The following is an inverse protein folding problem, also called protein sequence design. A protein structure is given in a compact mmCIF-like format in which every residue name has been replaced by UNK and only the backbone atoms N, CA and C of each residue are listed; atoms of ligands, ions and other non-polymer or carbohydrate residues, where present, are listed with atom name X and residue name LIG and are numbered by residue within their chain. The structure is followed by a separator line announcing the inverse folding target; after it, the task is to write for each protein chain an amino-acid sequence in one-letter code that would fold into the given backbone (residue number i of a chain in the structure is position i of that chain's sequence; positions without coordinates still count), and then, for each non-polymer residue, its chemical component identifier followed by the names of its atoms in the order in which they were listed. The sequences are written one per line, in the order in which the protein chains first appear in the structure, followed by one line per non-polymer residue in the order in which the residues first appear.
data_IF_199006738624
#
_entry.id   IF_199006738624
#
_cell.length_a   1.000
_cell.length_b   1.000
_cell.length_c   1.000
_cell.angle_alpha   90.00
_cell.angle_beta   90.00
_cell.angle_gamma   90.00
#
_symmetry.space_group_name_H-M   'P 1'
#
loop_
_entity.id
_entity.type
_entity.pdbx_description
1 polymer ?
#
# COMPACT_ATOMS: atom_id res chain seq x y z
N UNK A 1 25.28 21.20 60.56
CA UNK A 1 23.69 20.87 59.59
C UNK A 1 23.94 21.21 58.66
N UNK A 2 23.67 21.05 57.72
CA UNK A 2 23.43 20.68 56.58
C UNK A 2 22.11 19.96 55.84
N UNK A 3 21.16 20.92 55.45
CA UNK A 3 19.68 20.40 54.87
C UNK A 3 19.80 20.57 53.19
N UNK A 4 19.82 19.22 52.45
CA UNK A 4 19.70 19.24 51.54
C UNK A 4 18.55 19.24 50.69
N UNK A 5 17.76 20.51 50.76
CA UNK A 5 16.15 20.99 49.61
C UNK A 5 16.40 20.24 48.57
N UNK A 6 15.49 18.60 48.55
CA UNK A 6 15.69 18.62 47.07
C UNK A 6 13.70 18.57 47.14
N UNK A 7 13.63 19.76 46.19
CA UNK A 7 12.55 20.27 45.26
C UNK A 7 12.61 19.44 44.09
N UNK A 8 11.43 18.68 44.49
CA UNK A 8 11.14 17.50 43.12
C UNK A 8 10.09 18.45 42.23
N UNK A 9 10.84 18.44 41.03
CA UNK A 9 9.54 19.17 40.03
C UNK A 9 8.99 18.09 39.59
N UNK A 10 7.72 17.83 40.18
CA UNK A 10 6.46 16.57 40.02
C UNK A 10 5.93 17.83 38.79
N UNK A 11 5.78 17.28 37.28
CA UNK A 11 4.65 18.01 36.54
C UNK A 11 3.57 17.72 36.59
N UNK A 12 2.71 18.73 36.99
CA UNK A 12 0.71 18.49 36.74
C UNK A 12 0.60 18.65 35.74
N UNK A 13 1.40 18.11 34.68
CA UNK A 13 0.47 17.08 33.46
C UNK A 13 0.11 16.15 33.58
N UNK A 14 -1.14 15.80 33.53
CA UNK A 14 -1.59 14.66 33.74
C UNK A 14 -0.96 13.44 32.82
N UNK A 15 -1.01 12.16 33.47
CA UNK A 15 0.15 11.39 32.33
C UNK A 15 -0.83 11.14 31.15
N UNK A 16 -0.06 11.36 30.09
CA UNK A 16 -0.99 10.67 28.90
C UNK A 16 -1.52 9.17 28.77
N UNK A 17 -2.65 8.94 28.84
CA UNK A 17 -3.38 7.57 28.93
C UNK A 17 -2.00 6.70 27.94
N UNK A 18 -1.60 5.32 28.41
CA UNK A 18 -1.03 5.29 27.92
C UNK A 18 -1.75 4.60 26.25
N UNK A 19 -1.01 3.96 25.23
CA UNK A 19 -1.23 3.83 24.23
C UNK A 19 -1.71 2.68 23.77
N UNK A 20 -3.02 1.64 23.39
CA UNK A 20 -2.99 0.03 23.44
C UNK A 20 -2.86 -0.02 22.14
N UNK A 21 -1.64 -0.99 21.60
CA UNK A 21 -1.92 -0.93 20.08
C UNK A 21 -0.69 -1.75 19.72
N UNK A 22 -1.03 -2.66 18.47
CA UNK A 22 -0.07 -3.49 18.33
C UNK A 22 1.39 -3.21 17.85
N UNK A 23 2.55 -4.02 18.61
CA UNK A 23 4.08 -3.66 18.34
C UNK A 23 4.41 -4.69 16.99
N UNK A 24 4.44 -4.18 15.74
CA UNK A 24 4.67 -5.41 14.71
C UNK A 24 6.17 -5.90 14.35
N UNK A 25 6.34 -7.05 14.55
CA UNK A 25 7.76 -7.37 14.28
C UNK A 25 7.88 -8.38 12.79
N UNK A 26 8.97 -8.28 12.33
CA UNK A 26 9.48 -9.06 10.89
C UNK A 26 10.36 -10.09 11.57
N UNK A 27 10.67 -10.34 13.33
CA UNK A 27 11.50 -11.89 13.42
C UNK A 27 10.78 -13.29 13.30
N UNK A 28 9.37 -13.49 12.76
CA UNK A 28 9.09 -14.46 12.12
C UNK A 28 8.64 -14.22 10.68
N UNK A 29 9.82 -15.28 9.98
CA UNK A 29 9.90 -15.04 8.46
C UNK A 29 8.95 -15.82 7.75
N UNK A 30 7.98 -15.38 7.07
CA UNK A 30 7.28 -16.34 5.91
C UNK A 30 8.24 -16.60 5.22
N UNK A 31 8.14 -17.94 4.09
CA UNK A 31 8.43 -18.53 3.27
C UNK A 31 7.86 -17.35 1.77
N UNK A 32 8.84 -16.39 1.46
CA UNK A 32 8.68 -15.44 0.10
C UNK A 32 9.66 -15.29 -0.39
N UNK A 33 9.72 -14.44 -1.74
CA UNK A 33 10.64 -13.25 -2.10
C UNK A 33 11.16 -12.48 -1.93
N UNK A 34 11.76 -12.33 -1.18
CA UNK A 34 13.20 -10.77 -0.72
C UNK A 34 13.31 -10.26 -2.50
N UNK A 35 11.93 -8.99 -2.65
CA UNK A 35 12.17 -8.43 -4.03
C UNK A 35 12.38 -6.68 -3.80
N UNK A 36 11.33 -5.71 -2.83
CA UNK A 36 11.90 -4.28 -2.27
C UNK A 36 12.40 -4.32 -0.94
N UNK A 37 13.35 -4.97 -0.85
CA UNK A 37 14.05 -4.55 0.47
C UNK A 37 14.87 -4.10 0.53
N UNK A 38 16.08 -3.53 -0.23
CA UNK A 38 16.37 -2.35 0.07
C UNK A 38 15.84 -1.31 -1.66
N UNK A 39 15.73 0.12 -1.53
CA UNK A 39 15.26 0.77 -2.28
C UNK A 39 16.45 2.19 -2.01
N UNK A 40 16.21 2.61 -3.76
CA UNK A 40 16.83 3.71 -3.28
C UNK A 40 15.83 4.84 -2.86
N UNK A 41 16.46 5.65 -2.05
CA UNK A 41 16.11 6.79 -1.14
C UNK A 41 15.54 6.25 -0.04
N UNK A 42 16.32 5.06 0.26
CA UNK A 42 16.00 4.47 1.87
C UNK A 42 14.44 3.91 2.06
N UNK A 43 13.93 3.03 3.51
CA UNK A 43 12.82 2.54 3.15
C UNK A 43 11.48 3.47 2.99
N UNK A 44 10.79 3.43 3.01
CA UNK A 44 9.57 3.94 2.93
C UNK A 44 8.78 4.47 3.95
N UNK A 45 8.88 5.99 4.50
CA UNK A 45 8.19 6.01 5.32
C UNK A 45 6.49 6.49 5.52
N UNK A 46 5.46 5.28 5.78
CA UNK A 46 4.07 5.17 5.72
C UNK A 46 3.07 5.09 6.73
N UNK A 47 2.26 5.57 7.10
CA UNK A 47 0.89 5.49 7.79
C UNK A 47 0.39 4.24 7.33
N UNK A 48 0.08 3.85 7.89
CA UNK A 48 -0.74 2.06 7.44
C UNK A 48 -1.89 1.53 8.84
N UNK A 49 -3.01 1.23 8.55
CA UNK A 49 -4.13 0.61 9.26
C UNK A 49 -4.29 -0.54 9.31
N UNK A 50 -3.40 -1.52 9.91
CA UNK A 50 -3.68 -2.68 9.69
C UNK A 50 -5.06 -3.28 10.83
N UNK A 51 -5.42 -4.32 10.65
CA UNK A 51 -6.73 -4.54 11.18
C UNK A 51 -5.77 -6.01 12.23
N UNK A 52 -6.87 -6.20 13.15
CA UNK A 52 -6.20 -6.69 14.76
C UNK A 52 -5.88 -8.13 14.16
N UNK A 53 -7.47 -8.45 13.44
CA UNK A 53 -6.98 -10.13 12.49
C UNK A 53 -6.64 -10.62 12.00
N UNK A 54 -6.22 -9.65 11.32
CA UNK A 54 -5.58 -9.64 9.85
C UNK A 54 -3.47 -8.65 9.80
N UNK A 55 -3.64 -8.93 11.01
CA UNK A 55 -2.19 -8.17 11.34
C UNK A 55 -1.03 -8.82 10.46
N UNK A 56 -1.19 -9.65 10.13
CA UNK A 56 0.26 -10.67 9.48
C UNK A 56 0.38 -9.65 7.92
N UNK A 57 -0.39 -9.39 7.81
CA UNK A 57 -0.43 -8.53 6.02
C UNK A 57 0.44 -7.51 6.27
N UNK A 58 0.72 -6.52 7.69
CA UNK A 58 1.74 -5.99 7.52
C UNK A 58 3.12 -6.24 8.01
N UNK A 59 3.21 -7.05 8.52
CA UNK A 59 4.34 -7.76 8.45
C UNK A 59 5.04 -8.73 7.54
N UNK A 60 4.37 -9.31 6.84
CA UNK A 60 4.03 -9.78 5.21
C UNK A 60 4.68 -8.58 4.40
N UNK A 61 4.27 -7.75 4.16
CA UNK A 61 4.39 -6.36 3.59
C UNK A 61 5.77 -5.85 4.06
N UNK A 62 5.91 -5.46 4.97
CA UNK A 62 7.16 -5.36 5.96
C UNK A 62 8.28 -6.15 5.53
N UNK A 63 8.33 -7.81 5.41
CA UNK A 63 9.32 -8.45 4.52
C UNK A 63 9.52 -8.48 3.48
N UNK A 64 8.91 -7.85 2.69
CA UNK A 64 8.73 -7.63 1.13
C UNK A 64 9.05 -6.58 0.54
N UNK A 65 8.69 -5.06 1.23
CA UNK A 65 9.18 -3.99 1.06
C UNK A 65 10.01 -3.27 1.65
N UNK A 66 10.74 -2.32 1.63
CA UNK A 66 11.42 -1.72 2.84
C UNK A 66 10.85 -0.69 2.85
N UNK A 67 10.03 -0.55 4.59
CA UNK A 67 9.47 0.30 4.95
C UNK A 67 9.83 0.77 6.57
N UNK A 68 9.53 1.63 6.70
CA UNK A 68 9.65 2.83 7.94
C UNK A 68 8.43 3.17 8.29
N UNK A 69 7.19 1.59 9.14
CA UNK A 69 5.92 2.26 8.80
C UNK A 69 5.40 2.71 10.46
N UNK A 70 4.63 4.04 10.49
CA UNK A 70 3.58 4.10 11.12
C UNK A 70 2.16 3.39 11.43
N UNK A 71 2.08 2.21 12.27
CA UNK A 71 0.86 1.92 12.47
C UNK A 71 -0.34 2.37 13.46
N UNK A 72 -1.25 2.14 12.75
CA UNK A 72 -2.88 2.15 13.86
C UNK A 72 -3.86 1.14 13.93
N UNK A 73 -3.52 0.17 14.63
CA UNK A 73 -4.34 -1.45 14.40
C UNK A 73 -5.99 -0.93 14.93
N UNK A 74 -6.76 -1.37 13.53
CA UNK A 74 -8.38 -0.68 13.65
C UNK A 74 -8.91 -2.08 12.97
N UNK A 75 -9.82 -3.15 13.78
CA UNK A 75 -10.38 -3.70 13.18
C UNK A 75 -11.60 -3.52 12.80
N UNK A 76 -12.44 -3.87 11.57
CA UNK A 76 -13.62 -3.80 11.04
C UNK A 76 -14.77 -4.01 12.50
N UNK A 77 -14.66 -5.41 12.95
CA UNK A 77 -15.83 -5.44 13.90
C UNK A 77 -15.22 -4.67 15.45
N UNK A 78 -16.52 -4.23 16.00
CA UNK A 78 -15.98 -3.80 17.78
C UNK A 78 -15.65 -4.19 18.44
N UNK A 79 -16.04 -5.88 18.37
CA UNK A 79 -15.43 -6.91 20.01
C UNK A 79 -14.04 -7.55 19.22
N UNK A 80 -13.23 -7.44 18.07
CA UNK A 80 -12.40 -7.75 18.11
C UNK A 80 -11.34 -6.40 18.48
N UNK A 81 -11.97 -4.95 18.34
CA UNK A 81 -11.34 -4.56 18.61
C UNK A 81 -11.23 -4.28 20.48
N UNK A 82 -12.16 -4.42 20.86
CA UNK A 82 -11.74 -4.31 22.56
C UNK A 82 -11.30 -5.75 22.91
N UNK A 83 -11.26 -7.23 22.23
CA UNK A 83 -11.23 -8.28 23.11
C UNK A 83 -9.57 -8.70 22.18
N UNK A 84 -9.37 -8.72 21.15
CA UNK A 84 -8.45 -9.16 20.25
C UNK A 84 -7.36 -9.09 20.34
N UNK A 85 -6.94 -7.75 21.03
CA UNK A 85 -5.82 -7.62 21.78
C UNK A 85 -5.29 -7.91 23.16
N UNK A 86 -4.34 -8.95 23.22
CA UNK A 86 -4.67 -9.36 24.84
C UNK A 86 -3.99 -9.43 26.15
N UNK A 87 -3.23 -8.12 25.63
CA UNK A 87 -2.41 -7.73 27.00
C UNK A 87 -2.99 -6.48 27.25
N UNK A 88 -4.14 -6.08 26.54
CA UNK A 88 -5.10 -4.57 26.69
C UNK A 88 -6.56 -5.36 26.99
N UNK A 89 -7.31 -6.03 27.12
CA UNK A 89 -8.66 -6.51 27.28
C UNK A 89 -9.23 -5.50 27.85
N UNK A 90 -10.41 -5.23 27.18
CA UNK A 90 -11.16 -4.02 27.59
C UNK A 90 -11.38 -2.55 27.28
N UNK A 91 -13.24 -2.62 27.63
CA UNK A 91 -13.80 -0.79 26.49
C UNK A 91 -12.84 -0.20 26.61
N UNK A 92 -12.41 0.25 28.15
CA UNK A 92 -11.78 1.33 28.30
C UNK A 92 -10.74 1.91 27.86
N UNK A 93 -10.02 0.72 26.81
CA UNK A 93 -8.49 0.79 26.47
C UNK A 93 -8.40 0.94 24.42
N UNK A 94 -9.67 0.66 24.52
CA UNK A 94 -9.67 0.51 22.95
C UNK A 94 -10.77 1.00 22.14
N UNK A 95 -12.06 0.90 22.95
CA UNK A 95 -13.62 1.10 23.00
C UNK A 95 -14.92 -0.10 22.59
N UNK A 96 -16.17 0.23 22.42
CA UNK A 96 -17.18 -0.97 22.58
C UNK A 96 -17.58 -1.09 21.29
N UNK A 97 -19.47 -1.89 21.59
CA UNK A 97 -19.99 -1.54 20.23
C UNK A 97 -20.52 -0.52 20.26
N UNK A 98 -20.43 0.47 18.68
CA UNK A 98 -20.62 1.63 18.14
C UNK A 98 -20.22 2.97 18.80
N UNK A 99 -18.92 2.41 19.71
CA UNK A 99 -17.76 3.56 20.16
C UNK A 99 -16.51 3.30 19.74
N UNK A 100 -15.80 3.77 18.48
CA UNK A 100 -14.56 3.69 18.35
C UNK A 100 -13.69 5.11 18.33
N UNK A 101 -13.83 5.45 19.47
CA UNK A 101 -13.17 7.19 19.53
C UNK A 101 -11.33 7.07 19.92
N UNK A 102 -11.36 5.79 20.60
CA UNK A 102 -9.96 5.89 21.17
C UNK A 102 -8.99 5.17 19.68
N UNK A 103 -9.45 4.20 18.57
CA UNK A 103 -9.01 3.67 18.09
C UNK A 103 -8.60 4.93 16.93
N UNK A 104 -9.79 5.08 16.64
CA UNK A 104 -9.75 6.52 15.55
C UNK A 104 -9.13 7.77 16.01
N UNK A 105 -8.97 8.37 17.25
CA UNK A 105 -7.87 9.11 18.02
C UNK A 105 -6.87 8.75 18.10
N UNK A 106 -6.44 7.62 18.08
CA UNK A 106 -4.87 7.36 17.33
C UNK A 106 -4.99 7.18 16.03
N UNK A 107 -5.50 7.22 15.37
CA UNK A 107 -5.18 7.82 13.78
C UNK A 107 -5.03 9.21 13.87
N UNK A 108 -5.98 9.63 14.54
CA UNK A 108 -6.00 11.27 14.32
C UNK A 108 -4.64 12.02 14.88
N UNK A 109 -3.83 11.48 16.36
CA UNK A 109 -2.66 11.90 16.67
C UNK A 109 -1.39 11.74 15.43
N UNK A 110 -1.94 10.26 14.71
CA UNK A 110 -0.28 10.11 13.80
C UNK A 110 -0.99 10.97 12.44
N UNK A 111 -1.69 11.29 12.13
CA UNK A 111 -2.08 11.96 10.54
C UNK A 111 -2.03 13.74 11.40
N UNK A 112 -2.54 14.10 12.03
CA UNK A 112 -1.89 15.69 11.96
C UNK A 112 -0.69 15.73 12.84
N UNK A 113 0.05 15.06 13.16
CA UNK A 113 1.47 15.36 13.30
C UNK A 113 2.42 15.93 12.31
N UNK A 114 3.56 16.82 12.72
CA UNK A 114 4.09 17.49 11.57
C UNK A 114 5.14 16.28 11.34
N UNK A 115 5.30 14.66 11.63
CA UNK A 115 6.19 14.19 11.15
C UNK A 115 5.59 13.77 9.52
N UNK A 116 6.36 13.75 8.22
CA UNK A 116 6.01 13.75 7.08
C UNK A 116 5.51 11.97 6.82
N UNK A 117 4.65 11.35 6.18
CA UNK A 117 4.39 10.40 5.89
C UNK A 117 4.89 10.63 4.01
N UNK A 118 5.42 9.47 3.20
CA UNK A 118 5.50 9.73 1.98
C UNK A 118 4.65 8.70 1.24
N UNK A 119 3.66 8.22 2.16
CA UNK A 119 2.46 7.29 1.90
C UNK A 119 1.49 7.31 2.54
N UNK A 120 0.23 7.26 2.63
CA UNK A 120 -1.28 6.51 3.17
C UNK A 120 -1.77 5.14 2.62
N UNK A 121 -1.67 4.51 3.69
CA UNK A 121 -2.42 3.47 3.70
C UNK A 121 -3.72 2.82 4.23
N UNK A 122 -4.77 2.90 3.63
CA UNK A 122 -6.31 3.09 4.46
C UNK A 122 -6.90 1.65 3.65
N UNK A 123 -7.54 0.76 4.28
CA UNK A 123 -8.55 0.12 4.28
C UNK A 123 -9.76 0.76 4.56
N UNK A 124 -10.80 0.55 3.94
CA UNK A 124 -12.47 1.34 4.06
C UNK A 124 -12.66 0.34 5.14
N UNK A 125 -12.56 0.30 6.44
CA UNK A 125 -13.24 -0.92 7.66
C UNK A 125 -14.82 -0.22 7.61
N UNK A 126 -15.00 0.87 8.43
CA UNK A 126 -16.29 1.25 8.55
C UNK A 126 -17.01 2.61 8.32
N UNK A 127 -15.92 2.48 6.66
CA UNK A 127 -16.18 3.67 5.60
C UNK A 127 -15.39 5.25 6.27
N UNK A 128 -15.20 5.94 5.29
CA UNK A 128 -14.15 7.41 5.47
C UNK A 128 -14.78 8.30 6.35
N UNK A 129 -16.18 8.20 6.59
CA UNK A 129 -17.14 9.17 7.59
C UNK A 129 -16.40 8.83 8.96
N UNK A 130 -16.17 7.95 9.50
CA UNK A 130 -15.87 7.10 11.16
C UNK A 130 -14.63 7.86 11.06
N UNK A 131 -13.26 7.95 10.65
CA UNK A 131 -12.21 8.68 10.57
C UNK A 131 -12.98 9.91 10.91
N UNK A 132 -11.77 10.42 12.24
CA UNK A 132 -12.25 11.78 12.62
C UNK A 132 -12.07 12.83 11.71
N UNK A 133 -12.99 14.18 12.02
CA UNK A 133 -13.03 15.64 10.72
C UNK A 133 -11.50 15.60 10.98
N UNK A 134 -10.76 15.84 11.74
CA UNK A 134 -8.93 16.42 11.61
C UNK A 134 -8.21 15.41 11.22
N UNK A 135 -8.42 13.80 11.21
CA UNK A 135 -7.77 12.96 10.59
C UNK A 135 -8.26 12.83 9.07
N UNK A 136 -9.55 13.30 8.87
CA UNK A 136 -9.78 13.09 7.19
C UNK A 136 -9.40 14.45 6.68
N UNK A 137 -9.15 15.66 7.12
CA UNK A 137 -8.50 17.08 6.67
C UNK A 137 -7.53 16.96 6.99
N UNK A 138 -6.35 15.89 7.75
CA UNK A 138 -5.14 15.82 7.76
C UNK A 138 -4.36 14.89 6.85
N UNK A 139 -5.46 14.41 5.69
CA UNK A 139 -4.98 13.17 4.69
C UNK A 139 -5.40 13.50 3.75
N UNK A 140 -6.70 14.28 3.49
CA UNK A 140 -6.40 15.33 2.03
C UNK A 140 -5.63 16.70 1.95
N UNK A 141 -5.04 17.26 2.97
CA UNK A 141 -4.12 17.97 2.84
C UNK A 141 -2.94 17.48 2.85
N UNK A 142 -2.37 16.14 3.21
CA UNK A 142 -0.93 15.44 3.13
C UNK A 142 -0.95 15.09 1.63
N UNK A 143 -1.90 14.34 1.20
CA UNK A 143 -2.13 14.15 -0.77
C UNK A 143 -2.17 15.19 -1.28
N UNK A 144 -2.38 16.48 -0.89
CA UNK A 144 -2.39 17.20 -1.60
C UNK A 144 -1.29 18.25 -1.66
N UNK A 145 -0.30 17.94 -0.53
CA UNK A 145 0.81 18.46 -0.61
C UNK A 145 1.71 17.44 -0.65
N UNK A 146 1.86 16.57 -1.52
CA UNK A 146 2.46 15.60 -1.89
C UNK A 146 2.57 13.89 -1.70
N UNK A 147 2.16 14.17 -0.78
CA UNK A 147 2.16 12.32 -0.10
C UNK A 147 0.94 11.42 -0.94
N UNK A 148 1.36 9.98 -1.08
CA UNK A 148 0.80 9.27 -1.98
C UNK A 148 -0.46 8.83 -0.63
N UNK A 149 -1.52 8.30 -1.25
CA UNK A 149 -2.55 6.91 -1.08
C UNK A 149 -3.18 6.00 -1.62
N UNK A 150 -2.96 5.09 -0.55
CA UNK A 150 -3.84 3.61 -1.49
C UNK A 150 -5.20 3.31 -0.40
N UNK A 151 -6.34 3.36 -0.77
CA UNK A 151 -7.10 3.66 -1.06
C UNK A 151 -7.88 1.54 -0.81
N UNK A 152 -7.94 0.96 0.15
CA UNK A 152 -8.61 -0.24 -0.13
C UNK A 152 -10.33 -0.08 0.28
N UNK A 153 -11.05 -0.34 -0.52
CA UNK A 153 -12.47 -0.37 -1.02
C UNK A 153 -12.74 1.15 -0.11
N UNK A 154 -12.65 1.79 -0.47
CA UNK A 154 -12.95 3.72 -0.58
C UNK A 154 -14.37 3.57 -0.49
N UNK A 155 -15.35 3.79 0.95
CA UNK A 155 -16.68 4.07 0.69
C UNK A 155 -17.27 5.27 2.07
N UNK A 156 -18.18 6.04 1.90
CA UNK A 156 -18.16 6.70 3.02
C UNK A 156 -19.05 6.57 4.03
N UNK A 157 -19.23 5.12 4.14
CA UNK A 157 -19.60 5.19 5.52
C UNK A 157 -21.42 5.17 6.07
N UNK A 158 -22.06 4.03 6.45
CA UNK A 158 -23.56 4.46 7.13
C UNK A 158 -23.86 5.18 8.57
N UNK A 159 -23.16 6.33 8.54
CA UNK A 159 -23.34 7.30 9.69
C UNK A 159 -24.67 7.33 9.75
N UNK A 160 -25.78 7.25 8.64
CA UNK A 160 -27.07 7.80 8.63
C UNK A 160 -28.14 6.90 8.97
N UNK A 161 -28.08 4.87 8.41
CA UNK A 161 -28.42 4.59 9.15
C UNK A 161 -28.14 3.89 10.52
N UNK A 162 -26.67 3.84 10.67
CA UNK A 162 -26.13 3.42 12.26
C UNK A 162 -25.06 4.55 12.54
N UNK A 163 -24.99 5.62 13.39
CA UNK A 163 -23.96 6.30 13.82
C UNK A 163 -23.66 5.87 15.42
N UNK A 164 -22.15 5.67 15.10
CA UNK A 164 -21.34 5.79 16.24
C UNK A 164 -21.06 7.00 16.94
N UNK A 165 -20.88 6.74 18.13
CA UNK A 165 -20.37 8.21 19.27
C UNK A 165 -18.98 8.75 18.67
N UNK A 166 -19.91 10.23 18.53
CA UNK A 166 -18.81 11.28 17.63
C UNK A 166 -18.77 11.41 16.56
N UNK A 167 -19.87 10.25 15.76
CA UNK A 167 -19.60 10.66 13.88
C UNK A 167 -20.47 11.94 13.57
N UNK A 168 -20.36 12.57 12.61
CA UNK A 168 -21.13 13.88 12.20
C UNK A 168 -22.90 13.39 11.76
N UNK A 169 -23.71 13.94 11.67
CA UNK A 169 -24.94 13.47 11.44
C UNK A 169 -24.90 13.25 10.19
N UNK A 170 -24.49 13.76 8.83
CA UNK A 170 -24.22 13.22 7.66
C UNK A 170 -22.82 12.41 7.56
N UNK A 171 -22.77 11.38 6.49
CA UNK A 171 -21.35 11.01 5.43
C UNK A 171 -20.71 12.51 4.83
N UNK A 172 -19.13 11.86 5.20
CA UNK A 172 -18.46 13.13 4.26
C UNK A 172 -17.94 12.46 3.02
N UNK A 173 -18.85 13.47 1.98
CA UNK A 173 -17.95 12.67 0.64
C UNK A 173 -17.26 12.92 -0.29
N UNK A 174 -16.30 13.58 0.88
CA UNK A 174 -14.93 14.12 0.27
C UNK A 174 -14.03 12.99 -0.28
N UNK A 175 -14.62 11.67 0.54
CA UNK A 175 -13.44 10.43 -0.06
C UNK A 175 -13.61 10.51 -1.69
N UNK A 176 -15.19 10.82 -2.40
CA UNK A 176 -14.86 11.22 -3.44
C UNK A 176 -14.22 12.01 -4.35
N UNK A 177 -13.63 13.35 -3.96
CA UNK A 177 -12.66 14.18 -4.25
C UNK A 177 -11.33 13.50 -4.42
N UNK A 178 -10.88 12.70 -3.40
CA UNK A 178 -9.73 11.87 -3.47
C UNK A 178 -9.40 11.05 -4.29
N UNK A 179 -10.66 9.85 -3.93
CA UNK A 179 -10.56 8.23 -4.29
C UNK A 179 -10.62 8.79 -6.11
N UNK A 180 -9.96 7.44 -6.78
CA UNK A 180 -10.42 7.60 -8.28
C UNK A 180 -11.61 5.98 -8.73
N UNK A 181 -11.83 5.55 -7.29
CA UNK A 181 -12.75 4.73 -7.63
C UNK A 181 -14.44 5.44 -6.59
N UNK A 182 -15.27 5.62 -7.13
CA UNK A 182 -16.14 6.81 -6.90
C UNK A 182 -17.90 5.93 -6.69
N UNK A 183 -18.95 6.39 -6.16
CA UNK A 183 -20.49 5.90 -6.44
C UNK A 183 -20.25 4.65 -5.97
N UNK A 184 -19.65 3.81 -5.15
CA UNK A 184 -20.05 2.26 -4.61
C UNK A 184 -21.62 2.97 -3.43
N UNK A 185 -22.51 2.11 -3.57
CA UNK A 185 -23.39 1.70 -1.96
C UNK A 185 -22.45 1.59 -0.95
N UNK A 186 -22.75 1.96 0.01
CA UNK A 186 -21.96 2.08 1.45
C UNK A 186 -22.47 0.69 1.90
N UNK A 187 -21.73 0.31 2.92
CA UNK A 187 -21.89 -0.93 3.98
C UNK A 187 -22.52 -0.77 4.57
N UNK A 188 -23.08 -1.29 5.61
CA UNK A 188 -24.26 -1.68 6.33
C UNK A 188 -23.53 -1.90 7.72
N UNK A 189 -24.37 -1.43 8.98
CA UNK A 189 -23.98 -1.82 10.25
C UNK A 189 -25.70 -2.41 10.44
N UNK A 190 -25.04 -3.92 11.44
CA UNK A 190 -26.50 -4.20 11.91
C UNK A 190 -26.51 -4.02 13.27
N UNK A 191 -27.97 -3.69 13.89
CA UNK A 191 -28.64 -3.75 14.79
C UNK A 191 -27.49 -4.17 16.43
N UNK A 192 -26.52 -5.09 15.84
CA UNK A 192 -25.57 -5.63 16.60
C UNK A 192 -24.34 -4.89 17.17
N UNK A 193 -23.92 -3.98 15.78
CA UNK A 193 -23.02 -3.42 16.07
C UNK A 193 -21.83 -3.71 15.02
N UNK A 194 -22.25 -5.27 14.28
CA UNK A 194 -21.44 -5.86 13.32
C UNK A 194 -21.30 -5.14 11.94
N UNK A 195 -20.22 -5.14 11.04
CA UNK A 195 -20.39 -4.60 10.11
C UNK A 195 -20.81 -5.24 8.85
N UNK A 196 -21.84 -5.23 7.44
CA UNK A 196 -22.20 -5.76 6.64
C UNK A 196 -21.85 -5.57 5.17
N UNK A 197 -20.78 -6.31 4.49
CA UNK A 197 -20.71 -5.91 3.11
C UNK A 197 -21.77 -5.61 2.40
N UNK A 198 -22.14 -4.92 1.80
CA UNK A 198 -23.14 -4.76 1.11
C UNK A 198 -22.95 -5.59 -0.22
N UNK A 199 -24.08 -6.62 -0.27
CA UNK A 199 -24.26 -7.61 -0.91
C UNK A 199 -24.35 -7.11 -2.55
N UNK A 200 -25.43 -6.19 -2.93
CA UNK A 200 -25.48 -5.66 -3.85
C UNK A 200 -24.81 -4.70 -4.65
N UNK A 201 -23.76 -4.22 -4.11
CA UNK A 201 -22.29 -3.53 -4.52
C UNK A 201 -21.21 -4.39 -5.13
N UNK A 202 -21.36 -5.71 -4.77
CA UNK A 202 -20.78 -6.67 -4.94
C UNK A 202 -20.89 -7.69 -5.86
N UNK A 203 -20.01 -7.88 -7.17
CA UNK A 203 -19.91 -9.10 -8.25
C UNK A 203 -18.74 -10.12 -8.31
N UNK A 204 -18.58 -10.72 -9.13
CA UNK A 204 -17.50 -11.13 -9.32
C UNK A 204 -17.38 -11.53 -11.12
N UNK A 205 -15.91 -11.37 -11.49
CA UNK A 205 -15.66 -11.54 -12.83
C UNK A 205 -14.33 -11.65 -13.09
N UNK A 206 -13.52 -12.08 -14.25
CA UNK A 206 -11.91 -12.11 -14.14
C UNK A 206 -11.42 -10.99 -14.30
N UNK A 207 -10.45 -10.72 -13.57
CA UNK A 207 -9.41 -9.26 -13.41
C UNK A 207 -8.45 -9.35 -14.81
N UNK A 208 -8.34 -8.37 -15.69
CA UNK A 208 -7.46 -8.08 -16.59
C UNK A 208 -7.00 -6.76 -16.48
N UNK A 209 -5.53 -6.91 -17.07
CA UNK A 209 -4.97 -5.52 -17.25
C UNK A 209 -6.06 -4.71 -17.89
N UNK A 210 -6.71 -3.27 -17.66
CA UNK A 210 -7.05 -2.50 -18.87
C UNK A 210 -6.09 -1.69 -19.40
N UNK A 211 -4.85 -1.65 -18.62
CA UNK A 211 -3.72 -1.13 -19.46
C UNK A 211 -2.19 -1.21 -18.42
N UNK A 212 -1.22 -1.17 -19.79
CA UNK A 212 0.29 -1.05 -18.82
C UNK A 212 0.41 0.35 -18.02
N UNK A 213 1.08 -0.54 -16.77
CA UNK A 213 1.37 0.92 -15.83
C UNK A 213 2.22 0.63 -15.51
N UNK A 214 3.11 0.70 -13.97
CA UNK A 214 4.08 0.52 -13.28
C UNK A 214 3.44 -0.27 -12.47
N UNK A 215 1.99 -0.19 -11.58
CA UNK A 215 1.90 -1.13 -10.96
C UNK A 215 1.18 -2.86 -11.24
N UNK A 216 1.05 -2.63 -12.80
CA UNK A 216 0.47 -4.04 -13.33
C UNK A 216 1.58 -4.68 -14.50
N UNK A 217 2.61 -3.69 -14.80
CA UNK A 217 3.96 -4.41 -15.77
C UNK A 217 4.63 -5.27 -14.78
N UNK A 218 4.91 -6.43 -15.77
CA UNK A 218 5.18 -7.67 -15.26
C UNK A 218 4.74 -8.73 -14.36
N UNK A 219 3.08 -8.03 -13.92
CA UNK A 219 2.70 -8.98 -13.17
C UNK A 219 1.49 -9.51 -13.75
N UNK A 220 2.05 -11.15 -13.63
CA UNK A 220 0.66 -11.98 -14.72
C UNK A 220 -0.29 -12.10 -14.02
N UNK A 221 -1.59 -11.47 -14.17
CA UNK A 221 -2.67 -11.55 -13.46
C UNK A 221 -3.41 -13.09 -13.32
N UNK A 222 -3.10 -13.68 -14.18
CA UNK A 222 -3.77 -15.17 -14.78
C UNK A 222 -3.13 -16.26 -13.25
N UNK A 223 -1.70 -15.66 -12.97
CA UNK A 223 -1.62 -16.45 -11.52
C UNK A 223 -1.89 -16.02 -10.20
N UNK A 224 -3.32 -14.78 -10.32
CA UNK A 224 -3.97 -14.54 -9.01
C UNK A 224 -5.37 -15.58 -9.60
N UNK A 225 -5.90 -15.85 -8.46
CA UNK A 225 -7.49 -16.45 -7.66
C UNK A 225 -8.01 -15.69 -9.20
N UNK A 226 -8.20 -14.46 -9.11
CA UNK A 226 -9.14 -13.20 -9.64
C UNK A 226 -8.61 -13.52 -11.36
N UNK A 227 -7.95 -13.76 -11.41
CA UNK A 227 -7.24 -13.47 -13.07
C UNK A 227 -7.45 -15.19 -13.93
N UNK A 228 -7.25 -16.10 -12.77
CA UNK A 228 -7.22 -17.26 -13.62
C UNK A 228 -9.11 -17.34 -13.56
N UNK A 229 -9.70 -17.15 -12.73
CA UNK A 229 -10.95 -17.74 -12.63
C UNK A 229 -12.18 -16.64 -12.30
N UNK A 230 -11.65 -15.52 -11.75
CA UNK A 230 -13.17 -14.49 -10.88
C UNK A 230 -12.35 -14.18 -9.58
N UNK A 231 -12.49 -13.17 -8.89
CA UNK A 231 -12.40 -12.54 -8.03
C UNK A 231 -13.97 -11.85 -7.77
N UNK A 232 -13.91 -11.86 -6.32
CA UNK A 232 -14.86 -10.70 -5.76
C UNK A 232 -14.60 -9.16 -6.20
N UNK A 233 -15.71 -8.80 -6.18
CA UNK A 233 -15.15 -6.76 -6.18
C UNK A 233 -16.41 -5.84 -5.76
N UNK A 234 -16.10 -4.71 -5.30
CA UNK A 234 -17.42 -4.02 -5.42
C UNK A 234 -17.04 -3.02 -6.55
N UNK A 235 -18.69 -2.98 -6.64
CA UNK A 235 -19.34 -2.30 -8.65
C UNK A 235 -18.90 -0.45 -8.25
N UNK A 236 -17.33 -0.37 -8.60
CA UNK A 236 -17.38 1.24 -8.38
C UNK A 236 -17.78 1.61 -9.76
N UNK A 237 -18.08 3.28 -10.17
CA UNK A 237 -17.46 3.98 -11.30
C UNK A 237 -16.12 4.75 -10.77
N UNK A 238 -15.28 4.88 -12.39
CA UNK A 238 -13.81 5.37 -12.28
C UNK A 238 -14.36 6.98 -12.54
N UNK A 239 -13.27 7.62 -11.59
CA UNK A 239 -12.70 9.28 -11.57
C UNK A 239 -11.37 8.96 -12.04
N UNK A 240 -10.74 8.09 -12.37
CA UNK A 240 -9.19 7.89 -12.07
C UNK A 240 -8.90 6.91 -14.14
N UNK A 241 -8.05 7.05 -14.09
CA UNK A 241 -7.34 5.64 -14.98
C UNK A 241 -7.55 4.81 -14.36
N UNK A 242 -8.12 4.01 -15.11
CA UNK A 242 -8.24 1.95 -14.32
C UNK A 242 -7.27 1.63 -15.04
N UNK A 243 -6.62 0.88 -14.36
CA UNK A 243 -5.01 -0.14 -14.31
C UNK A 243 -5.77 -1.64 -14.34
N UNK A 244 -6.66 -1.83 -13.62
CA UNK A 244 -7.25 -3.38 -13.78
C UNK A 244 -8.92 -3.37 -13.91
N UNK A 245 -9.46 -4.11 -14.41
CA UNK A 245 -11.06 -4.18 -14.69
C UNK A 245 -11.33 -5.71 -14.50
N UNK A 246 -12.63 -5.63 -14.32
CA UNK A 246 -13.43 -6.83 -14.10
C UNK A 246 -14.95 -7.18 -14.77
N UNK A 247 -15.23 -7.26 -15.83
CA UNK A 247 -16.64 -7.34 -15.94
C UNK A 247 -17.25 -6.41 -16.45
N UNK A 248 -16.72 -5.45 -17.01
CA UNK A 248 -16.82 -4.21 -17.19
C UNK A 248 -16.52 -2.75 -16.40
N UNK A 249 -16.38 -2.99 -15.06
CA UNK A 249 -15.88 -2.47 -14.05
C UNK A 249 -14.75 -2.19 -13.28
N UNK A 250 -14.37 -1.52 -13.01
CA UNK A 250 -12.79 -1.01 -12.40
C UNK A 250 -12.32 -1.15 -11.10
N UNK A 251 -11.20 -2.21 -11.59
CA UNK A 251 -10.93 -2.84 -10.11
C UNK A 251 -10.05 -1.90 -9.13
N UNK A 252 -8.34 -1.92 -10.37
CA UNK A 252 -7.61 -0.71 -9.81
C UNK A 252 -7.38 0.49 -10.72
N UNK A 253 -7.36 1.83 -9.97
CA UNK A 253 -7.54 2.69 -10.71
C UNK A 253 -6.40 3.83 -9.62
N UNK A 254 -6.11 5.00 -10.42
CA UNK A 254 -4.96 5.69 -10.32
C UNK A 254 -5.34 7.06 -10.48
N UNK A 255 -5.48 8.16 -9.58
CA UNK A 255 -5.29 9.51 -10.19
C UNK A 255 -4.58 10.65 -9.26
N UNK A 256 -4.19 12.25 -9.83
CA UNK A 256 -3.48 13.30 -8.88
C UNK A 256 -4.34 13.58 -7.85
N UNK A 257 -4.10 14.00 -6.90
CA UNK A 257 -4.81 14.74 -6.04
C UNK A 257 -3.62 15.83 -5.73
N UNK A 258 -4.01 17.12 -6.01
CA UNK A 258 -2.85 18.10 -6.23
C UNK A 258 -1.36 17.70 -6.02
N UNK A 259 -0.38 17.60 -5.52
CA UNK A 259 0.71 16.96 -5.72
C UNK A 259 1.24 15.49 -5.68
N UNK A 260 0.14 14.90 -4.66
CA UNK A 260 -0.16 13.28 -4.26
C UNK A 260 -0.92 12.71 -5.21
N UNK A 261 -0.32 11.30 -5.63
CA UNK A 261 -0.63 10.36 -6.40
C UNK A 261 -1.79 9.66 -5.52
N UNK A 262 -2.82 8.48 -5.84
CA UNK A 262 -3.50 8.05 -5.20
C UNK A 262 -4.04 7.05 -6.25
N UNK A 263 -4.01 5.82 -5.54
CA UNK A 263 -4.65 4.49 -6.05
C UNK A 263 -5.85 4.06 -4.79
N UNK A 264 -6.72 3.29 -5.89
CA UNK A 264 -7.80 2.76 -5.01
C UNK A 264 -7.71 1.44 -5.87
N UNK A 265 -8.32 0.12 -4.78
CA UNK A 265 -9.11 -0.73 -4.97
C UNK A 265 -10.03 -1.41 -4.57
N UNK A 266 -11.08 -1.96 -5.86
CA UNK A 266 -12.18 -2.62 -5.60
C UNK A 266 -12.26 -3.72 -4.63
N UNK A 267 -11.25 -4.12 -4.13
CA UNK A 267 -11.43 -5.35 -3.00
C UNK A 267 -12.28 -5.75 -2.12
N UNK A 268 -13.01 -6.79 -1.98
CA UNK A 268 -13.70 -7.49 -0.67
C UNK A 268 -12.39 -8.13 0.43
N UNK A 269 -12.71 -7.53 1.27
CA UNK A 269 -11.89 -7.99 2.44
C UNK A 269 -11.50 -6.98 3.55
N UNK A 270 -11.08 -7.73 4.93
CA UNK A 270 -10.82 -6.41 5.59
C UNK A 270 -9.61 -5.81 5.77
N UNK A 271 -8.65 -6.74 5.71
CA UNK A 271 -7.30 -6.34 5.37
C UNK A 271 -6.45 -5.65 4.56
N UNK A 272 -5.28 -5.88 3.90
CA UNK A 272 -4.87 -5.33 2.92
C UNK A 272 -4.29 -6.21 1.86
N UNK A 273 -4.47 -7.52 2.05
CA UNK A 273 -5.03 -8.02 0.81
C UNK A 273 -6.44 -8.55 0.96
N UNK A 274 -6.70 -8.83 -0.44
CA UNK A 274 -8.59 -9.26 -0.42
C UNK A 274 -8.68 -10.46 -0.30
N UNK A 275 -9.93 -10.60 0.34
CA UNK A 275 -10.57 -12.06 0.57
C UNK A 275 -10.31 -13.35 0.39
N UNK A 276 -9.49 -14.07 0.74
CA UNK A 276 -9.13 -15.13 0.21
C UNK A 276 -10.21 -16.23 -0.55
N UNK A 277 -9.90 -16.79 -2.06
CA UNK A 277 -10.45 -17.00 -2.62
C UNK A 277 -10.50 -18.53 -2.24
N UNK A 278 -11.76 -19.43 -1.74
CA UNK A 278 -11.87 -20.00 -1.31
C UNK A 278 -10.68 -21.68 -1.78
N UNK A 279 -9.53 -22.05 -0.87
CA UNK A 279 -8.73 -22.38 -1.24
C UNK A 279 -8.64 -23.98 -1.29
N UNK A 280 -10.11 -24.42 -1.21
CA UNK A 280 -10.34 -25.76 -1.24
C UNK A 280 -10.80 -26.14 -2.87
N UNK A 281 -11.96 -24.88 -3.05
CA UNK A 281 -12.65 -24.75 -4.45
C UNK A 281 -11.84 -24.39 -5.18
N UNK A 282 -11.02 -23.22 -5.02
CA UNK A 282 -9.90 -22.62 -6.06
C UNK A 282 -8.80 -23.69 -6.08
N UNK A 283 -8.64 -24.80 -5.19
CA UNK A 283 -7.46 -25.55 -5.25
C UNK A 283 -5.80 -24.94 -5.59
N UNK A 284 -6.18 -23.41 -5.03
CA UNK A 284 -5.20 -22.28 -5.13
C UNK A 284 -4.08 -21.99 -3.75
N UNK A 285 -3.00 -23.08 -3.78
CA UNK A 285 -2.11 -22.94 -2.79
C UNK A 285 -1.44 -21.75 -2.37
N UNK A 286 -0.73 -21.68 -1.69
CA UNK A 286 0.02 -20.27 -0.86
C UNK A 286 0.56 -19.35 -2.12
N UNK A 287 1.57 -19.90 -2.92
CA UNK A 287 1.91 -19.39 -4.00
C UNK A 287 1.72 -18.02 -5.14
N UNK A 288 0.17 -17.70 -4.88
CA UNK A 288 -0.90 -16.33 -5.34
C UNK A 288 -0.12 -15.62 -4.43
N UNK A 289 0.10 -15.38 -2.86
CA UNK A 289 0.06 -14.31 -2.17
C UNK A 289 1.17 -13.73 -2.55
N UNK A 290 2.47 -13.98 -3.31
CA UNK A 290 3.19 -12.83 -3.55
C UNK A 290 3.18 -11.95 -4.96
N UNK A 291 1.78 -12.45 -5.58
CA UNK A 291 1.60 -11.44 -6.54
C UNK A 291 0.60 -10.89 -6.22
N UNK A 292 -0.27 -10.90 -4.91
CA UNK A 292 -1.27 -9.99 -4.22
C UNK A 292 -0.61 -8.69 -3.45
N UNK A 293 0.47 -9.07 -2.50
CA UNK A 293 1.73 -8.28 -2.48
C UNK A 293 2.67 -7.38 -2.95
N UNK A 294 3.14 -8.13 -3.92
CA UNK A 294 3.60 -7.61 -5.41
C UNK A 294 2.67 -6.10 -5.67
N UNK A 295 1.71 -6.81 -6.00
CA UNK A 295 0.31 -5.82 -6.50
C UNK A 295 0.62 -4.47 -5.79
N UNK A 296 -0.16 -4.90 -4.59
CA UNK A 296 -0.13 -3.95 -2.79
C UNK A 296 1.09 -2.80 -2.95
N UNK A 297 2.50 -3.44 -2.47
CA UNK A 297 3.39 -2.71 -2.31
C UNK A 297 4.19 -2.43 -3.81
N UNK A 298 3.83 -2.51 -5.15
CA UNK A 298 3.74 -1.64 -6.19
C UNK A 298 2.92 -0.10 -5.94
N UNK A 299 1.57 -0.88 -5.63
CA UNK A 299 0.89 0.58 -5.26
C UNK A 299 1.52 1.03 -4.50
N UNK A 300 1.68 1.02 -3.23
CA UNK A 300 2.32 1.59 -2.16
C UNK A 300 3.76 2.87 -2.17
N UNK A 301 4.51 1.82 -3.24
CA UNK A 301 5.72 2.29 -3.88
C UNK A 301 5.53 3.49 -5.24
N UNK A 302 4.32 3.21 -6.08
CA UNK A 302 4.30 4.54 -7.29
C UNK A 302 3.54 5.11 -6.27
N UNK A 303 2.46 5.17 -5.42
CA UNK A 303 1.91 6.35 -4.57
C UNK A 303 3.24 7.32 -4.01
N UNK A 304 4.18 6.68 -3.40
CA UNK A 304 5.06 7.17 -2.49
C UNK A 304 6.09 7.79 -3.71
N UNK A 305 6.16 7.32 -4.70
CA UNK A 305 7.96 8.23 -5.29
C UNK A 305 7.44 8.42 -6.49
N UNK A 306 6.38 7.33 -7.63
CA UNK A 306 6.15 7.43 -8.83
C UNK A 306 7.02 5.98 -9.60
N UNK A 307 7.14 6.14 -10.90
CA UNK A 307 8.23 5.52 -11.27
C UNK A 307 9.80 4.93 -11.12
N UNK A 308 9.68 6.55 -10.79
CA UNK A 308 11.46 7.04 -10.45
C UNK A 308 12.56 6.60 -11.55
N UNK A 309 13.56 5.77 -10.80
CA UNK A 309 14.28 5.25 -11.91
C UNK A 309 14.55 3.86 -11.00
N UNK A 310 13.13 3.11 -11.14
CA UNK A 310 12.80 1.35 -10.38
C UNK A 310 12.42 1.25 -11.64
N UNK A 311 12.81 -0.21 -12.71
CA UNK A 311 11.63 -0.59 -13.25
C UNK A 311 11.84 -2.16 -12.17
N UNK A 312 10.72 -2.64 -12.73
CA UNK A 312 10.77 -4.76 -12.80
C UNK A 312 10.76 -5.17 -14.28
N UNK A 313 11.99 -5.79 -14.41
CA UNK A 313 12.12 -6.34 -15.90
C UNK A 313 11.67 -7.59 -16.02
N UNK A 314 11.15 -8.25 -15.17
CA UNK A 314 10.34 -9.34 -15.02
C UNK A 314 9.88 -10.30 -13.68
N UNK A 315 8.78 -10.60 -13.40
CA UNK A 315 8.78 -11.41 -12.75
C UNK A 315 8.27 -12.69 -13.33
N UNK A 316 8.46 -14.18 -12.94
CA UNK A 316 8.50 -15.37 -13.94
C UNK A 316 8.05 -16.54 -12.59
N UNK A 317 7.13 -16.63 -12.67
CA UNK A 317 7.03 -18.23 -11.68
C UNK A 317 7.21 -19.14 -12.75
N UNK A 318 7.86 -20.53 -12.11
CA UNK A 318 7.94 -21.25 -12.59
C UNK A 318 7.73 -22.68 -12.01
N UNK A 319 6.89 -23.56 -12.60
CA UNK A 319 6.14 -24.49 -11.96
C UNK A 319 7.17 -25.49 -11.47
N UNK A 320 7.46 -25.81 -10.24
CA UNK A 320 8.40 -26.47 -9.34
C UNK A 320 10.00 -25.14 -9.30
N UNK A 321 10.02 -24.98 -8.04
CA UNK A 321 10.58 -23.81 -7.47
C UNK A 321 10.88 -22.52 -8.02
N UNK A 322 9.61 -21.59 -7.31
CA UNK A 322 10.35 -19.79 -7.80
C UNK A 322 12.16 -19.70 -7.73
N UNK A 323 12.36 -19.16 -8.96
CA UNK A 323 13.53 -18.20 -8.64
C UNK A 323 13.11 -17.04 -9.62
N UNK A 324 13.07 -16.29 -8.85
CA UNK A 324 13.18 -14.62 -9.11
C UNK A 324 14.54 -14.02 -9.39
N UNK A 325 15.07 -13.27 -10.22
CA UNK A 325 16.24 -12.37 -10.35
C UNK A 325 15.81 -11.03 -10.69
N UNK A 326 15.93 -10.19 -9.36
CA UNK A 326 15.70 -8.87 -9.53
C UNK A 326 17.14 -8.14 -10.21
N UNK A 327 17.23 -8.15 -10.50
CA UNK A 327 18.54 -7.25 -11.35
C UNK A 327 17.83 -5.46 -10.93
N UNK A 328 18.93 -4.81 -10.67
CA UNK A 328 18.61 -3.29 -10.49
C UNK A 328 19.81 -2.58 -11.30
N UNK A 329 19.66 -1.40 -11.96
CA UNK A 329 20.20 -0.67 -12.46
C UNK A 329 20.16 0.92 -12.72
N UNK A 330 20.87 1.71 -11.57
CA UNK A 330 20.89 2.80 -12.01
C UNK A 330 20.69 3.31 -13.27
N UNK A 331 20.13 4.41 -13.50
CA UNK A 331 19.96 5.09 -15.07
C UNK A 331 20.92 5.90 -14.32
N UNK A 332 21.79 5.65 -15.52
CA UNK A 332 22.81 7.01 -15.72
C UNK A 332 21.96 8.39 -15.92
N UNK A 333 22.36 9.68 -15.11
CA UNK A 333 21.02 10.39 -15.39
C UNK A 333 22.14 11.85 -16.27
N UNK A 334 21.88 11.30 -17.48
CA UNK A 334 22.11 12.39 -18.49
C UNK A 334 21.49 14.01 -18.56
N UNK A 335 22.30 14.54 -17.04
CA UNK A 335 22.31 15.79 -17.12
C UNK A 335 22.71 16.71 -17.69
N UNK A 336 22.68 16.93 -19.10
CA UNK A 336 22.86 17.92 -20.02
C UNK A 336 23.33 19.23 -18.87
N UNK A 337 24.50 19.72 -18.97
CA UNK A 337 24.43 21.03 -17.87
C UNK A 337 23.84 22.29 -18.95
N UNK A 338 22.73 23.10 -18.52
CA UNK A 338 22.53 24.17 -19.45
C UNK A 338 23.60 25.37 -19.72
N UNK A 339 23.77 25.02 -20.58
CA UNK A 339 25.45 25.73 -21.61
C UNK A 339 24.60 26.87 -21.95
N UNK A 340 25.04 28.51 -21.55
CA UNK A 340 24.77 29.50 -22.04
C UNK A 340 24.75 29.67 -23.44
N UNK A 341 23.84 30.37 -23.81
CA UNK A 341 23.68 31.20 -25.42
C UNK A 341 24.76 31.51 -26.09
N UNK A 342 25.44 31.27 -26.80
CA UNK A 342 26.50 32.06 -27.61
C UNK A 342 25.81 31.68 -28.56
N UNK A 343 25.99 33.42 -29.23
CA UNK A 343 25.44 33.66 -30.61
C UNK A 343 26.79 33.64 -31.47
N UNK A 344 26.52 33.17 -32.85
CA UNK A 344 26.89 32.64 -34.23
C UNK A 344 28.42 33.41 -34.64
N UNK A 345 29.29 32.82 -35.03
CA UNK A 345 29.98 33.01 -35.81
C UNK A 345 30.68 31.71 -36.24
N UNK A 346 30.73 31.99 -37.70
CA UNK A 346 30.95 30.94 -38.64
C UNK A 346 32.01 30.80 -39.40
N UNK A 347 32.92 29.07 -39.78
CA UNK A 347 33.98 29.51 -40.56
C UNK A 347 34.24 28.31 -40.77
N UNK A 348 34.34 27.86 -42.27
CA UNK A 348 34.60 26.96 -43.10
C UNK A 348 35.44 26.09 -43.52
N UNK A 349 35.79 25.20 -44.31
CA UNK A 349 37.08 23.87 -44.70
C UNK A 349 37.23 23.09 -43.35
N UNK A 350 37.84 21.93 -44.01
CA UNK A 350 37.43 21.56 -45.71
C UNK A 350 38.20 19.70 -45.05
N UNK A 351 37.74 18.99 -46.30
CA UNK A 351 38.11 17.83 -47.22
C UNK A 351 39.28 16.70 -46.08
N UNK A 352 39.86 15.33 -46.02
CA UNK A 352 39.54 14.57 -47.13
C UNK A 352 39.27 12.96 -46.60
N UNK A 353 39.34 11.90 -47.54
CA UNK A 353 39.45 10.91 -47.53
C UNK A 353 40.91 9.68 -46.39
N UNK A 354 41.21 8.67 -45.89
CA UNK A 354 40.46 7.76 -46.26
C UNK A 354 41.00 6.47 -45.61
N UNK A 355 40.06 5.15 -46.09
CA UNK A 355 41.16 3.69 -45.58
C UNK A 355 41.16 2.97 -44.24
N UNK A 356 40.75 1.71 -44.31
CA UNK A 356 40.81 0.74 -43.93
C UNK A 356 42.11 0.02 -44.13
N UNK A 357 42.72 -1.19 -43.91
CA UNK A 357 42.19 -2.52 -43.18
C UNK A 357 42.74 -3.43 -41.88
N UNK A 358 41.75 -4.29 -41.33
CA UNK A 358 42.70 -5.38 -40.83
C UNK A 358 43.98 -6.08 -40.89
N UNK A 359 44.33 -6.86 -39.89
CA UNK A 359 43.99 -8.25 -39.53
C UNK A 359 44.30 -8.76 -37.84
N UNK A 360 44.63 -9.48 -37.31
CA UNK A 360 44.19 -10.85 -37.65
C UNK A 360 44.16 -11.72 -36.22
N UNK A 361 43.09 -13.00 -36.49
CA UNK A 361 43.12 -14.39 -35.77
C UNK A 361 43.73 -14.72 -34.34
N UNK A 362 43.37 -15.94 -33.69
CA UNK A 362 43.43 -16.42 -32.18
C UNK A 362 42.37 -17.00 -32.05
N UNK A 363 42.81 -18.30 -31.25
CA UNK A 363 41.56 -19.84 -31.37
C UNK A 363 41.57 -20.04 -29.70
N UNK A 364 40.95 -21.14 -29.26
CA UNK A 364 40.83 -20.96 -27.78
C UNK A 364 41.44 -22.12 -27.59
N UNK A 365 41.07 -22.23 -25.42
CA UNK A 365 40.98 -23.84 -25.32
C UNK A 365 39.82 -23.80 -24.62
N UNK A 366 39.23 -25.39 -24.40
CA UNK A 366 38.64 -26.38 -23.53
C UNK A 366 38.34 -25.11 -22.08
N UNK A 367 37.27 -25.99 -21.18
CA UNK A 367 36.27 -27.00 -20.98
C UNK A 367 36.74 -28.06 -20.28
N UNK A 368 35.79 -28.57 -19.27
CA UNK A 368 35.72 -29.47 -17.96
C UNK A 368 35.81 -28.39 -16.20
N UNK A 369 34.42 -28.44 -15.74
CA UNK A 369 34.72 -29.68 -15.16
C UNK A 369 32.89 -29.33 -13.99
N UNK A 370 32.71 -30.77 -13.95
CA UNK A 370 31.32 -30.74 -12.74
C UNK A 370 31.84 -31.06 -11.92
N UNK A 371 30.78 -31.62 -10.71
CA UNK A 371 30.99 -32.12 -9.28
C UNK A 371 31.22 -31.28 -8.43
N UNK A 372 30.26 -30.31 -7.47
CA UNK A 372 30.57 -30.97 -6.17
C UNK A 372 29.38 -30.54 -5.14
N UNK A 373 29.74 -31.94 -4.33
CA UNK A 373 28.13 -32.21 -3.39
C UNK A 373 28.13 -30.88 -2.20
N UNK A 374 27.02 -30.82 -1.14
CA UNK A 374 27.22 -30.34 -0.22
C UNK A 374 25.91 -30.95 0.47
N UNK A 375 26.39 -31.64 1.43
CA UNK A 375 25.97 -31.99 2.99
C UNK A 375 24.66 -31.05 3.12
#
# INVERSE_FOLDING_TARGET
MAALLLSGFASDQPLKPPRYDIPYSTEVVTPHVPWATTLPGGPIRGFFIPTVSQGRDMVELMQRLALQPTTVTIDRQWDVNCWGIGDFYGHEYRGERDDFRIVYGYAEEELTRATPFEVMVLPGLNGWSRLTRPARDAILRRVREGAGLVLLHPFVGDVKGHPFQGDPAEGDPRIWEVSPLVGVPDDRVSDRGYPEPNLEAITQARWEVARPHFITEALDLDLLPSGERGGRFYKYEARGEVLVQAGGYPVVAVKAYGKGRVVAFAQVGDGFIPEPVDPVASRAYWDYWEYQYALLARAVLWAARGEGDLRIEAAKASRGRARSRSRWRRRASSARPWGRSGSRASCARGRTRSSCPRPSCGHPPAGRAAARSWT
#
